data_IF_843871721792
#
_entry.id   IF_843871721792
#
_cell.length_a   1.000
_cell.length_b   1.000
_cell.length_c   1.000
_cell.angle_alpha   90.00
_cell.angle_beta   90.00
_cell.angle_gamma   90.00
#
_symmetry.space_group_name_H-M   'P 1'
#
loop_
_entity.id
_entity.type
_entity.pdbx_description
1 polymer ?
#
# COMPACT_ATOMS: atom_id res chain seq x y z
N UNK A 1 16.51 -23.62 14.37
CA UNK A 1 16.76 -23.59 15.85
C UNK A 1 15.85 -22.70 16.98
N UNK A 2 14.87 -22.50 17.04
CA UNK A 2 14.76 -21.61 17.94
C UNK A 2 15.78 -21.78 19.10
N UNK A 3 16.28 -20.01 19.58
CA UNK A 3 17.04 -20.19 20.78
C UNK A 3 18.64 -20.30 20.81
N UNK A 4 19.18 -21.27 19.01
CA UNK A 4 20.67 -20.67 18.78
C UNK A 4 20.68 -19.39 18.73
N UNK A 5 22.30 -19.07 19.09
CA UNK A 5 22.79 -17.91 18.90
C UNK A 5 24.52 -18.13 19.06
N UNK A 6 24.92 -18.26 17.37
CA UNK A 6 26.38 -18.63 17.45
C UNK A 6 26.83 -17.49 16.17
N UNK A 7 27.23 -16.15 16.38
CA UNK A 7 27.41 -15.42 15.61
C UNK A 7 28.64 -16.11 14.40
N UNK A 8 29.18 -16.61 15.04
CA UNK A 8 30.93 -17.17 14.55
C UNK A 8 30.43 -18.32 12.94
N UNK A 9 28.65 -18.61 12.96
CA UNK A 9 28.64 -19.69 11.87
C UNK A 9 28.78 -18.49 10.40
N UNK A 10 29.50 -19.41 9.40
CA UNK A 10 29.51 -18.80 8.61
C UNK A 10 29.29 -19.85 7.14
N UNK A 11 28.22 -21.07 7.88
CA UNK A 11 27.09 -21.86 6.69
C UNK A 11 26.17 -22.02 7.22
N UNK A 12 25.06 -21.66 6.64
CA UNK A 12 23.63 -21.82 7.29
C UNK A 12 22.99 -22.84 6.28
N UNK A 13 22.32 -24.12 6.58
CA UNK A 13 21.59 -25.18 5.34
C UNK A 13 19.67 -24.87 6.43
N UNK A 14 19.35 -23.90 5.00
CA UNK A 14 17.29 -24.07 5.62
C UNK A 14 16.78 -25.84 5.14
N UNK A 15 16.74 -26.74 6.12
CA UNK A 15 16.05 -27.72 5.45
C UNK A 15 14.56 -27.30 5.77
N UNK A 16 14.10 -26.48 6.61
CA UNK A 16 12.35 -26.53 6.73
C UNK A 16 12.09 -25.43 6.22
N UNK A 17 11.02 -25.85 5.50
CA UNK A 17 10.04 -24.28 4.44
C UNK A 17 9.43 -24.04 5.80
N UNK A 18 9.47 -22.91 5.44
CA UNK A 18 8.51 -21.74 5.97
C UNK A 18 7.52 -21.05 5.20
N UNK A 19 6.34 -21.15 6.23
CA UNK A 19 4.92 -20.33 5.15
C UNK A 19 5.04 -18.93 5.40
N UNK A 20 6.10 -18.28 6.21
CA UNK A 20 6.03 -16.67 6.11
C UNK A 20 7.54 -16.21 6.00
N UNK A 21 7.25 -15.00 4.87
CA UNK A 21 8.07 -14.26 4.58
C UNK A 21 9.01 -13.70 5.86
N UNK A 22 8.51 -13.22 7.43
CA UNK A 22 9.25 -13.11 8.59
C UNK A 22 9.77 -14.30 9.20
N UNK A 23 9.53 -15.36 9.29
CA UNK A 23 9.99 -16.50 9.68
C UNK A 23 11.21 -16.51 9.18
N UNK A 24 11.21 -16.63 7.62
CA UNK A 24 12.20 -16.62 7.15
C UNK A 24 13.63 -16.06 7.11
N UNK A 25 13.10 -14.32 7.46
CA UNK A 25 14.10 -13.40 7.80
C UNK A 25 14.46 -13.43 8.97
N UNK A 26 13.71 -13.90 9.87
CA UNK A 26 14.51 -14.27 10.76
C UNK A 26 15.05 -15.24 11.01
N UNK A 27 15.47 -16.15 10.59
CA UNK A 27 16.30 -17.50 10.38
C UNK A 27 17.19 -17.18 9.62
N UNK A 28 17.34 -16.25 8.66
CA UNK A 28 18.59 -15.81 7.62
C UNK A 28 19.16 -14.67 8.36
N UNK A 29 18.53 -13.78 9.33
CA UNK A 29 19.41 -12.80 10.16
C UNK A 29 20.12 -13.57 11.20
N UNK A 30 19.51 -14.76 11.90
CA UNK A 30 20.69 -15.49 12.99
C UNK A 30 21.89 -15.35 12.52
N UNK A 31 21.44 -16.12 11.00
CA UNK A 31 23.20 -16.79 10.77
C UNK A 31 24.16 -15.47 9.60
N UNK A 32 23.36 -13.88 9.90
CA UNK A 32 23.61 -12.96 9.30
C UNK A 32 24.81 -12.02 10.50
N UNK A 33 24.37 -12.35 11.39
CA UNK A 33 25.12 -12.11 12.53
C UNK A 33 26.45 -11.58 12.25
N UNK A 34 27.15 -10.63 12.97
CA UNK A 34 28.54 -10.00 12.70
C UNK A 34 29.24 -10.74 13.68
N UNK A 35 30.47 -11.29 13.34
CA UNK A 35 31.46 -11.71 14.26
C UNK A 35 33.09 -11.08 13.85
N UNK A 36 34.05 -11.31 14.72
CA UNK A 36 35.04 -10.51 14.47
C UNK A 36 35.71 -10.99 13.22
N UNK A 37 35.99 -12.31 13.04
CA UNK A 37 36.64 -13.02 12.15
C UNK A 37 35.74 -13.53 10.82
N UNK A 38 34.61 -13.02 11.12
CA UNK A 38 33.71 -13.84 9.84
C UNK A 38 33.47 -12.98 8.85
N UNK A 39 33.96 -13.01 7.32
CA UNK A 39 33.81 -12.24 6.58
C UNK A 39 32.68 -12.03 5.98
N UNK A 40 31.94 -13.33 5.41
CA UNK A 40 31.07 -13.62 4.50
C UNK A 40 30.14 -14.76 5.36
N UNK A 41 28.62 -15.05 4.90
CA UNK A 41 27.96 -16.28 5.34
C UNK A 41 27.32 -17.32 4.08
N UNK A 42 27.72 -17.98 4.17
CA UNK A 42 27.00 -18.89 2.53
C UNK A 42 25.75 -19.36 2.87
N UNK A 43 24.34 -18.79 2.95
CA UNK A 43 22.91 -19.75 2.99
C UNK A 43 22.56 -20.54 2.23
N UNK A 44 22.59 -21.83 2.15
CA UNK A 44 21.67 -23.02 1.15
C UNK A 44 20.33 -23.36 1.66
N UNK A 45 19.50 -22.90 1.10
CA UNK A 45 17.95 -23.26 1.23
C UNK A 45 17.20 -24.11 0.21
N UNK A 46 16.86 -24.57 0.48
CA UNK A 46 16.04 -25.96 -0.29
C UNK A 46 14.47 -25.18 -0.75
N UNK A 47 14.53 -24.52 -1.71
CA UNK A 47 13.03 -24.45 -1.91
C UNK A 47 12.14 -25.10 -2.42
N UNK A 48 12.91 -26.37 -3.10
CA UNK A 48 11.67 -27.18 -3.89
C UNK A 48 10.88 -27.64 -2.62
N UNK A 49 11.18 -27.80 -1.76
CA UNK A 49 10.17 -28.25 -0.70
C UNK A 49 8.92 -27.40 -0.05
N UNK A 50 8.91 -25.95 -0.44
CA UNK A 50 8.03 -25.04 -0.17
C UNK A 50 6.82 -25.00 -1.27
N UNK A 51 5.59 -25.09 -0.44
CA UNK A 51 4.01 -24.85 -0.91
C UNK A 51 3.96 -23.56 -1.33
N UNK A 52 4.74 -22.40 -1.00
CA UNK A 52 4.80 -21.10 -1.09
C UNK A 52 5.86 -20.84 -1.57
N UNK A 53 6.31 -21.18 -2.80
CA UNK A 53 8.14 -20.56 -3.09
C UNK A 53 7.87 -19.32 -3.47
N UNK A 54 7.06 -18.69 -3.98
CA UNK A 54 7.14 -17.13 -4.15
C UNK A 54 6.92 -16.23 -2.87
N UNK A 55 7.12 -16.93 -1.88
CA UNK A 55 7.31 -15.83 -0.46
C UNK A 55 8.36 -15.82 -0.37
N UNK A 56 9.74 -16.71 -1.36
CA UNK A 56 11.49 -16.48 -0.75
C UNK A 56 11.32 -15.12 -1.27
N UNK A 57 11.60 -15.15 -2.77
CA UNK A 57 11.66 -13.85 -3.56
C UNK A 57 10.77 -12.34 -3.16
N UNK A 58 9.96 -12.66 -2.75
CA UNK A 58 8.79 -11.33 -1.49
C UNK A 58 9.62 -10.84 -0.34
N UNK A 59 10.35 -12.08 0.54
CA UNK A 59 11.05 -11.64 1.86
C UNK A 59 12.41 -11.38 1.64
N UNK A 60 13.04 -11.43 0.43
CA UNK A 60 14.55 -11.14 0.12
C UNK A 60 14.59 -9.85 -0.42
N UNK A 61 13.62 -9.57 -1.70
CA UNK A 61 12.83 -8.28 -2.11
C UNK A 61 12.98 -7.08 -1.19
N UNK A 62 12.16 -7.80 0.01
CA UNK A 62 11.45 -6.38 0.98
C UNK A 62 10.25 -5.94 0.34
N UNK A 63 9.66 -6.56 -0.80
CA UNK A 63 8.46 -5.81 -1.11
C UNK A 63 7.42 -6.46 -0.68
N UNK A 64 6.45 -6.10 0.08
CA UNK A 64 5.26 -6.32 0.43
C UNK A 64 3.97 -6.00 -0.05
N UNK A 65 4.13 -5.29 -1.59
CA UNK A 65 2.96 -5.50 -2.29
C UNK A 65 2.59 -7.10 -3.08
N UNK A 66 2.89 -7.61 -3.22
CA UNK A 66 2.93 -8.62 -3.58
C UNK A 66 2.64 -8.93 -5.30
N UNK A 67 3.50 -7.64 -5.46
CA UNK A 67 2.96 -7.74 -7.08
C UNK A 67 3.76 -8.78 -8.50
N UNK A 68 3.39 -9.42 -8.53
CA UNK A 68 3.62 -10.69 -9.47
C UNK A 68 4.54 -10.44 -10.60
N UNK A 69 4.56 -9.34 -11.25
CA UNK A 69 5.76 -8.55 -11.93
C UNK A 69 6.93 -7.83 -11.32
N UNK A 70 6.71 -7.86 -10.19
CA UNK A 70 7.94 -7.31 -9.34
C UNK A 70 8.27 -8.89 -9.02
N UNK A 71 8.21 -8.99 -8.01
CA UNK A 71 8.71 -10.81 -7.79
C UNK A 71 9.64 -11.33 -9.05
N UNK A 72 8.69 -11.35 -10.63
CA UNK A 72 9.35 -12.05 -11.36
C UNK A 72 10.42 -11.45 -11.71
N UNK A 73 10.62 -10.14 -11.83
CA UNK A 73 11.67 -9.00 -11.52
C UNK A 73 12.71 -9.09 -11.19
N UNK A 74 12.77 -9.46 -9.77
CA UNK A 74 13.44 -9.97 -8.69
C UNK A 74 14.34 -11.21 -9.02
N UNK A 75 13.16 -12.01 -9.21
CA UNK A 75 14.24 -13.41 -10.25
C UNK A 75 15.20 -13.28 -11.71
N UNK A 76 14.50 -12.55 -12.18
CA UNK A 76 15.14 -12.32 -13.62
C UNK A 76 16.60 -11.62 -13.14
N UNK A 77 16.79 -10.75 -12.45
CA UNK A 77 17.71 -9.39 -12.35
C UNK A 77 18.53 -9.51 -11.10
N UNK A 78 17.89 -10.85 -10.43
CA UNK A 78 18.95 -11.19 -9.04
C UNK A 78 19.89 -10.43 -8.31
N UNK A 79 20.67 -10.63 -8.38
CA UNK A 79 21.78 -9.56 -7.38
C UNK A 79 21.69 -8.15 -7.47
N UNK A 80 21.14 -7.85 -8.64
CA UNK A 80 20.78 -6.02 -9.01
C UNK A 80 20.00 -5.35 -7.95
N UNK A 81 19.10 -6.04 -7.43
CA UNK A 81 18.08 -5.44 -6.25
C UNK A 81 19.07 -5.48 -4.82
N UNK A 82 19.98 -6.70 -4.06
CA UNK A 82 20.16 -6.44 -2.89
C UNK A 82 21.08 -5.14 -2.49
N UNK A 83 20.94 -4.29 -1.86
CA UNK A 83 22.82 -3.26 -1.35
C UNK A 83 23.76 -3.88 -1.11
N UNK A 84 24.82 -3.37 -1.55
CA UNK A 84 25.71 -4.07 -0.93
C UNK A 84 26.19 -5.42 -1.64
N UNK A 85 27.48 -6.31 -1.12
CA UNK A 85 28.13 -7.23 -1.63
C UNK A 85 27.14 -8.91 -1.71
N UNK A 86 26.41 -8.29 -1.29
CA UNK A 86 26.05 -9.68 -1.27
C UNK A 86 24.99 -10.39 -2.40
N UNK A 87 25.24 -11.78 -2.59
CA UNK A 87 24.59 -12.53 -4.23
C UNK A 87 23.39 -13.11 -3.63
N UNK A 88 22.83 -13.36 -4.51
CA UNK A 88 21.80 -14.33 -4.57
C UNK A 88 21.29 -15.04 -5.62
N UNK A 89 21.70 -16.47 -5.76
CA UNK A 89 21.59 -17.46 -6.68
C UNK A 89 20.09 -18.12 -6.75
N UNK A 90 19.63 -18.12 -7.62
CA UNK A 90 18.59 -19.39 -7.90
C UNK A 90 18.87 -20.16 -9.11
N UNK A 91 19.08 -21.51 -8.39
CA UNK A 91 19.16 -22.86 -9.64
C UNK A 91 17.94 -22.67 -10.46
N UNK A 92 18.05 -23.18 -12.15
CA UNK A 92 17.05 -23.12 -13.07
C UNK A 92 15.67 -24.03 -12.28
N UNK A 93 15.62 -25.43 -11.58
CA UNK A 93 14.39 -25.86 -10.77
C UNK A 93 13.99 -24.51 -10.09
N UNK A 94 14.22 -24.07 -8.93
CA UNK A 94 13.85 -23.56 -8.22
C UNK A 94 13.33 -22.31 -8.85
N UNK A 95 13.72 -21.71 -9.99
CA UNK A 95 13.48 -20.94 -10.70
C UNK A 95 11.97 -20.89 -11.43
N UNK A 96 11.61 -22.10 -11.94
CA UNK A 96 10.76 -22.58 -12.74
C UNK A 96 9.44 -22.88 -11.73
N UNK A 97 10.11 -23.87 -10.48
CA UNK A 97 9.18 -23.62 -9.24
C UNK A 97 8.56 -22.51 -8.67
N UNK A 98 9.17 -21.60 -8.36
CA UNK A 98 8.81 -20.11 -8.62
C UNK A 98 7.90 -19.90 -9.38
N UNK A 99 8.35 -19.21 -10.43
CA UNK A 99 7.38 -18.73 -11.22
C UNK A 99 5.73 -19.78 -11.98
N UNK A 100 6.02 -20.64 -11.57
CA UNK A 100 4.91 -21.35 -11.43
C UNK A 100 3.90 -21.03 -10.51
N UNK A 101 4.59 -21.31 -9.10
CA UNK A 101 3.99 -20.42 -7.78
C UNK A 101 3.31 -19.14 -7.89
N UNK A 102 4.56 -18.66 -8.59
CA UNK A 102 3.59 -17.00 -8.95
C UNK A 102 2.29 -16.97 -9.83
N UNK A 103 2.49 -18.29 -11.33
CA UNK A 103 1.13 -18.31 -11.83
C UNK A 103 0.19 -18.43 -10.99
N UNK A 104 -0.15 -19.53 -10.45
CA UNK A 104 -0.87 -20.19 -9.09
C UNK A 104 -1.58 -19.53 -8.48
N UNK A 105 -0.98 -18.77 -8.33
CA UNK A 105 -0.95 -17.92 -6.75
C UNK A 105 -2.26 -17.02 -6.86
N UNK A 106 -3.28 -17.02 -6.36
CA UNK A 106 -4.20 -15.75 -6.20
C UNK A 106 -3.76 -14.92 -5.21
N UNK A 107 -3.41 -13.98 -5.28
CA UNK A 107 -2.72 -12.95 -4.27
C UNK A 107 -4.11 -12.07 -4.14
N UNK A 108 -4.85 -11.85 -5.00
CA UNK A 108 -5.75 -10.83 -5.05
C UNK A 108 -6.74 -11.74 -4.53
N UNK A 109 -7.04 -11.90 -3.38
CA UNK A 109 -8.35 -12.96 -3.17
C UNK A 109 -8.81 -12.53 -1.80
N UNK A 110 -9.92 -12.32 -1.27
CA UNK A 110 -10.18 -12.57 -0.10
C UNK A 110 -9.62 -13.22 1.18
N UNK A 111 -9.31 -14.88 0.92
CA UNK A 111 -9.06 -15.41 2.01
C UNK A 111 -7.74 -14.83 2.06
N UNK A 112 -7.10 -14.68 1.04
CA UNK A 112 -5.52 -14.03 0.94
C UNK A 112 -5.13 -13.30 1.96
N UNK A 113 -5.58 -12.03 1.85
CA UNK A 113 -6.02 -10.71 2.34
C UNK A 113 -6.46 -11.19 4.04
N UNK A 114 -7.43 -12.08 3.89
CA UNK A 114 -7.55 -11.87 5.67
C UNK A 114 -6.98 -12.95 6.03
N UNK A 115 -5.87 -14.11 5.78
CA UNK A 115 -4.84 -14.84 5.97
C UNK A 115 -4.11 -13.96 6.87
N UNK A 116 -3.15 -12.62 5.95
CA UNK A 116 -2.68 -11.41 6.10
C UNK A 116 -3.16 -10.58 6.89
N UNK A 117 -4.31 -10.19 7.05
CA UNK A 117 -4.69 -9.13 8.31
C UNK A 117 -4.81 -10.11 9.58
N UNK A 118 -5.28 -11.26 9.58
CA UNK A 118 -5.10 -12.17 10.96
C UNK A 118 -3.33 -12.57 11.50
N UNK A 119 -2.85 -12.55 10.68
CA UNK A 119 -1.46 -12.77 11.29
C UNK A 119 -0.80 -10.99 11.90
N UNK A 120 -1.24 -10.40 11.17
CA UNK A 120 -0.73 -8.94 12.08
C UNK A 120 -1.34 -8.57 12.89
N UNK A 121 -3.16 -8.78 12.69
CA UNK A 121 -3.87 -8.86 14.18
C UNK A 121 -3.41 -9.34 15.44
N UNK A 122 -2.99 -10.85 15.45
CA UNK A 122 -2.89 -11.79 16.37
C UNK A 122 -1.49 -11.18 17.27
N UNK A 123 -0.36 -10.80 16.21
CA UNK A 123 0.59 -10.18 16.41
C UNK A 123 0.35 -9.25 17.53
N UNK A 124 -0.24 -8.29 17.16
CA UNK A 124 -0.59 -7.07 18.05
C UNK A 124 -1.95 -7.04 18.88
N UNK A 125 -2.54 -8.17 18.94
CA UNK A 125 -4.10 -8.09 20.01
C UNK A 125 -4.99 -7.57 19.54
N UNK A 126 -5.13 -6.53 18.54
CA UNK A 126 -5.80 -5.73 18.61
C UNK A 126 -6.53 -5.54 16.98
N UNK A 127 -7.45 -4.77 16.53
CA UNK A 127 -7.71 -4.39 15.30
C UNK A 127 -6.61 -3.79 14.47
N UNK A 128 -5.78 -4.25 14.08
CA UNK A 128 -4.96 -2.94 13.35
C UNK A 128 -5.46 -1.67 12.53
N UNK A 129 -4.23 -0.59 12.81
CA UNK A 129 -4.36 0.49 11.90
C UNK A 129 -3.53 0.63 10.97
N UNK A 130 -4.26 1.66 10.23
CA UNK A 130 -3.18 1.96 8.41
C UNK A 130 -1.72 2.08 9.03
N UNK A 131 -1.28 2.70 10.24
CA UNK A 131 0.51 3.10 10.86
C UNK A 131 1.03 1.40 11.01
N UNK A 132 0.07 0.43 11.63
CA UNK A 132 0.47 -1.04 12.25
C UNK A 132 0.87 -1.83 10.63
N UNK A 133 0.29 -1.54 9.63
CA UNK A 133 0.39 -2.38 8.60
C UNK A 133 1.97 -1.64 7.91
N UNK A 134 2.44 -0.56 7.80
CA UNK A 134 3.85 0.07 7.74
C UNK A 134 4.97 -0.36 8.68
N UNK A 135 4.88 -0.61 10.12
CA UNK A 135 5.43 -0.46 11.32
C UNK A 135 5.73 -2.17 11.58
N UNK A 136 5.12 -3.04 10.61
CA UNK A 136 5.11 -4.49 11.21
C UNK A 136 5.69 -5.31 10.24
N UNK A 137 5.53 -4.54 8.79
CA UNK A 137 6.08 -5.14 7.52
C UNK A 137 4.90 -6.16 7.50
N UNK A 138 3.85 -5.68 7.20
CA UNK A 138 2.49 -6.62 6.85
C UNK A 138 2.39 -6.39 5.56
N UNK A 139 1.02 -7.27 5.00
CA UNK A 139 0.77 -6.72 3.86
C UNK A 139 0.34 -5.46 3.37
N UNK A 140 0.73 -4.71 2.23
CA UNK A 140 0.39 -3.52 1.55
C UNK A 140 -0.92 -3.17 2.06
N UNK A 141 -1.32 -2.71 2.92
CA UNK A 141 -2.73 -2.00 2.93
C UNK A 141 -4.05 -2.31 1.49
N UNK A 142 -3.12 -1.84 0.31
CA UNK A 142 -3.63 -1.36 -0.90
C UNK A 142 -4.37 -2.75 -1.32
N UNK A 143 -3.68 -3.96 -1.34
CA UNK A 143 -4.66 -5.06 -1.21
C UNK A 143 -5.48 -5.31 -0.66
N UNK A 144 -5.89 -4.32 0.44
CA UNK A 144 -6.98 -4.47 1.12
C UNK A 144 -8.29 -4.01 0.57
N UNK A 145 -7.95 -2.69 -0.18
CA UNK A 145 -8.78 -1.68 -1.18
C UNK A 145 -8.65 -2.18 -2.26
N UNK A 146 -7.74 -3.11 -2.97
CA UNK A 146 -7.99 -3.71 -4.35
C UNK A 146 -9.26 -4.85 -3.94
N UNK A 147 -9.13 -5.92 -3.20
CA UNK A 147 -10.12 -6.63 -2.50
C UNK A 147 -11.32 -6.27 -2.45
N UNK A 148 -11.66 -5.55 -1.14
CA UNK A 148 -12.88 -4.92 -0.13
C UNK A 148 -13.27 -3.64 -0.40
N UNK A 149 -12.71 -2.71 -1.61
CA UNK A 149 -12.74 -1.24 -1.87
C UNK A 149 -11.96 -0.48 -0.72
N UNK A 150 -12.10 -0.46 0.17
CA UNK A 150 -11.87 0.18 1.78
C UNK A 150 -11.22 -0.60 2.66
N UNK A 151 -10.64 -0.21 3.68
CA UNK A 151 -10.49 -0.56 5.13
C UNK A 151 -11.60 -0.78 5.93
N UNK A 152 -12.61 0.24 5.64
CA UNK A 152 -13.80 -0.20 6.41
C UNK A 152 -15.13 -1.14 5.80
N UNK A 153 -14.90 -1.15 4.42
CA UNK A 153 -15.62 -2.46 4.08
C UNK A 153 -15.21 -4.17 4.27
N UNK A 154 -13.96 -3.17 4.51
CA UNK A 154 -13.13 -4.78 4.50
C UNK A 154 -13.78 -4.97 6.36
N UNK A 155 -13.06 -3.78 7.17
CA UNK A 155 -13.82 -4.29 8.69
C UNK A 155 -15.07 -4.83 9.12
N UNK A 156 -15.74 -4.50 8.28
CA UNK A 156 -17.15 -4.23 7.95
C UNK A 156 -17.90 -5.80 8.08
N UNK A 157 -16.74 -6.48 6.95
CA UNK A 157 -17.42 -7.82 6.54
C UNK A 157 -16.44 -8.65 7.29
N UNK A 158 -15.20 -8.50 8.11
CA UNK A 158 -14.97 -9.52 8.48
C UNK A 158 -14.50 -9.59 10.30
N UNK A 159 -14.58 -8.20 10.42
CA UNK A 159 -15.04 -8.42 11.95
C UNK A 159 -16.33 -7.32 12.69
N UNK A 160 -16.71 -8.95 13.50
CA UNK A 160 -18.34 -9.20 13.78
C UNK A 160 -18.50 -7.88 14.83
N UNK A 161 -17.22 -7.26 15.99
CA UNK A 161 -17.47 -6.52 16.69
C UNK A 161 -17.22 -5.20 15.94
N UNK A 162 -16.64 -4.85 14.98
CA UNK A 162 -15.98 -3.72 14.45
C UNK A 162 -17.19 -2.91 14.59
N UNK A 163 -16.74 -1.62 15.71
CA UNK A 163 -17.75 -0.62 16.29
C UNK A 163 -18.53 0.36 15.44
N UNK A 164 -18.13 0.39 14.04
CA UNK A 164 -18.76 1.34 12.47
C UNK A 164 -19.19 0.56 11.98
N UNK A 165 -19.54 -0.74 12.19
CA UNK A 165 -20.52 -2.05 10.80
C UNK A 165 -21.90 -1.09 11.00
N UNK A 166 -21.84 -0.76 9.74
CA UNK A 166 -23.32 -0.70 9.55
C UNK A 166 -23.72 0.62 9.90
N UNK A 167 -22.85 1.76 10.42
CA UNK A 167 -23.18 2.57 10.86
C UNK A 167 -23.14 3.60 9.56
N UNK A 168 -22.71 3.80 8.36
CA UNK A 168 -22.61 4.41 7.32
C UNK A 168 -23.68 4.39 6.51
N UNK A 169 -24.23 5.27 5.40
CA UNK A 169 -24.67 5.53 4.39
C UNK A 169 -23.91 4.76 3.31
N UNK A 170 -24.71 4.25 2.16
CA UNK A 170 -24.50 3.54 0.91
C UNK A 170 -23.04 4.78 0.39
N UNK A 171 -23.38 5.70 0.57
CA UNK A 171 -22.82 7.37 -0.43
C UNK A 171 -21.14 7.28 0.57
N UNK A 172 -21.68 7.54 2.03
CA UNK A 172 -20.24 7.34 2.61
C UNK A 172 -19.24 6.01 2.51
N UNK A 173 -20.07 5.10 3.04
CA UNK A 173 -19.03 3.61 2.26
C UNK A 173 -18.35 3.93 0.85
N UNK A 174 -19.35 4.44 -0.38
CA UNK A 174 -18.76 4.66 -1.51
C UNK A 174 -17.78 5.44 -1.76
N UNK A 175 -17.97 7.02 -0.89
CA UNK A 175 -17.01 8.07 -0.85
C UNK A 175 -15.67 7.51 -0.30
N UNK A 176 -15.69 6.36 0.96
CA UNK A 176 -14.29 5.85 1.34
C UNK A 176 -13.66 4.79 0.49
N UNK A 177 -14.73 4.01 -0.25
CA UNK A 177 -13.80 3.13 -1.23
C UNK A 177 -13.32 4.16 -2.30
N UNK A 178 -13.94 4.96 -2.94
CA UNK A 178 -13.45 6.12 -4.04
C UNK A 178 -12.29 6.19 -3.51
N UNK A 179 -11.84 7.26 -2.42
CA UNK A 179 -10.62 7.55 -1.91
C UNK A 179 -9.92 6.51 -1.87
N UNK A 180 -10.20 5.13 -0.98
CA UNK A 180 -8.91 4.38 -1.41
C UNK A 180 -8.29 3.47 -2.47
N UNK A 181 -9.39 3.30 -3.27
CA UNK A 181 -9.19 2.80 -4.49
C UNK A 181 -8.32 4.28 -6.12
N UNK A 182 -8.92 5.09 -6.16
CA UNK A 182 -8.75 6.11 -7.23
C UNK A 182 -7.73 6.72 -6.62
N UNK A 183 -7.85 7.56 -5.20
CA UNK A 183 -6.74 8.79 -4.84
C UNK A 183 -5.43 7.64 -4.32
N UNK A 184 -5.43 7.09 -3.20
CA UNK A 184 -4.51 6.38 -2.56
C UNK A 184 -4.12 5.70 -3.59
N UNK A 185 -4.31 5.00 -4.64
CA UNK A 185 -3.33 4.06 -5.47
C UNK A 185 -3.28 5.03 -6.67
N UNK A 186 -3.35 5.85 -7.26
CA UNK A 186 -3.38 6.76 -8.04
C UNK A 186 -1.67 7.32 -7.43
N UNK A 187 -0.90 7.56 -6.80
CA UNK A 187 0.44 7.97 -6.02
C UNK A 187 0.28 9.35 -6.98
N UNK A 188 -0.43 10.16 -6.61
CA UNK A 188 -0.86 11.56 -6.58
C UNK A 188 -1.45 12.25 -5.24
N UNK A 189 -0.89 13.20 -4.75
CA UNK A 189 -1.08 13.86 -3.28
C UNK A 189 -1.83 15.32 -3.84
N UNK A 190 -2.44 15.69 -4.93
CA UNK A 190 -3.32 16.97 -4.89
C UNK A 190 -4.51 17.14 -4.82
N UNK A 191 -5.42 15.92 -4.63
CA UNK A 191 -6.67 15.39 -4.28
C UNK A 191 -6.83 14.91 -2.88
N UNK A 192 -5.60 14.44 -2.43
CA UNK A 192 -5.83 14.23 -0.97
C UNK A 192 -5.46 15.25 -0.14
N UNK A 193 -4.69 16.59 -0.83
CA UNK A 193 -4.79 17.58 -0.23
C UNK A 193 -6.01 18.73 -0.40
N UNK A 194 -6.38 18.52 -1.28
CA UNK A 194 -7.75 19.51 -1.15
C UNK A 194 -8.79 18.99 -0.35
N UNK A 195 -9.14 17.73 -0.49
CA UNK A 195 -9.74 17.07 1.03
C UNK A 195 -9.52 17.25 2.07
N UNK A 196 -8.45 17.22 2.20
CA UNK A 196 -7.77 17.37 3.80
C UNK A 196 -8.41 18.86 4.00
N UNK A 197 -7.91 19.78 3.60
CA UNK A 197 -8.20 21.56 3.48
C UNK A 197 -9.92 21.71 3.57
N UNK A 198 -9.78 20.77 2.87
CA UNK A 198 -12.09 20.33 2.71
C UNK A 198 -12.50 20.28 4.03
N UNK A 199 -11.87 19.90 4.75
CA UNK A 199 -12.29 19.02 6.43
C UNK A 199 -11.70 19.85 7.36
N UNK A 200 -10.64 20.84 6.85
CA UNK A 200 -9.91 21.76 8.05
C UNK A 200 -11.22 22.87 8.45
N UNK A 201 -11.99 23.08 9.85
CA UNK A 201 -12.81 24.21 10.11
C UNK A 201 -11.98 25.43 9.89
N UNK A 202 -10.80 25.45 9.54
CA UNK A 202 -10.56 27.18 9.33
C UNK A 202 -10.99 27.41 8.12
N UNK A 203 -11.56 28.47 8.42
CA UNK A 203 -12.57 29.35 7.00
C UNK A 203 -11.18 30.05 6.37
N UNK A 204 -10.56 29.28 5.44
CA UNK A 204 -10.01 30.07 4.34
C UNK A 204 -10.03 29.83 2.75
N UNK A 205 -9.20 30.28 1.62
CA UNK A 205 -9.52 30.25 0.71
C UNK A 205 -8.70 28.92 0.52
N UNK A 206 -9.78 27.66 -0.01
CA UNK A 206 -9.01 26.14 -0.17
C UNK A 206 -7.62 26.53 -1.17
N UNK A 207 -8.68 26.80 -2.60
CA UNK A 207 -7.32 27.01 -3.67
C UNK A 207 -6.20 27.82 -2.85
N UNK A 208 -6.16 28.78 -2.61
CA UNK A 208 -4.69 29.34 -2.06
C UNK A 208 -3.84 28.89 -0.81
N UNK A 209 -4.94 28.47 -0.14
CA UNK A 209 -4.12 26.98 0.90
C UNK A 209 -3.33 26.00 -0.03
N UNK A 210 -4.15 25.73 -0.82
CA UNK A 210 -3.67 23.95 -1.57
C UNK A 210 -2.52 25.04 -2.35
N UNK A 211 -2.53 26.05 -3.20
CA UNK A 211 -1.20 26.42 -3.44
C UNK A 211 -0.05 26.54 -2.85
N UNK A 212 0.33 27.25 -1.48
CA UNK A 212 0.86 27.66 -0.69
C UNK A 212 1.46 26.32 0.05
N UNK A 213 0.52 24.97 0.02
CA UNK A 213 1.04 23.88 0.81
C UNK A 213 1.98 22.89 -0.63
N UNK A 214 1.15 23.19 -2.07
CA UNK A 214 2.19 22.26 -3.15
C UNK A 214 3.54 23.15 -3.29
N UNK A 215 3.20 24.47 -2.93
CA UNK A 215 4.69 25.24 -3.70
C UNK A 215 5.64 24.94 -1.93
N UNK A 216 5.50 25.05 -0.84
CA UNK A 216 6.19 24.95 0.16
C UNK A 216 6.87 23.43 0.75
N UNK A 217 5.87 22.59 0.66
CA UNK A 217 5.76 21.34 1.31
C UNK A 217 6.36 20.36 -0.34
N UNK A 218 6.11 20.54 -1.25
CA UNK A 218 6.16 19.89 -2.03
C UNK A 218 7.39 20.15 -3.46
N UNK A 219 7.70 21.85 -3.38
CA UNK A 219 7.89 22.43 -3.89
C UNK A 219 7.79 22.18 -5.87
N UNK A 220 6.56 22.12 -5.73
CA UNK A 220 5.15 22.70 -7.26
C UNK A 220 4.48 23.32 -7.01
N UNK A 221 4.49 23.93 -8.30
CA UNK A 221 3.44 24.88 -8.99
C UNK A 221 2.41 24.07 -9.28
N UNK A 222 1.27 24.69 -9.16
CA UNK A 222 0.31 23.95 -9.84
C UNK A 222 -0.55 24.60 -11.03
N UNK A 223 -0.14 24.37 -12.99
CA UNK A 223 -0.58 24.94 -13.60
C UNK A 223 -2.42 24.61 -13.59
N UNK A 224 -3.45 25.47 -14.15
CA UNK A 224 -4.47 25.37 -14.13
C UNK A 224 -4.75 24.57 -15.10
N UNK A 225 -4.17 23.40 -15.49
CA UNK A 225 -4.91 22.11 -16.01
C UNK A 225 -4.94 21.13 -15.47
N UNK A 226 -3.50 20.96 -14.08
CA UNK A 226 -3.12 20.09 -13.32
C UNK A 226 -4.67 20.58 -12.24
N UNK A 227 -4.93 21.68 -11.57
CA UNK A 227 -6.28 21.90 -11.02
C UNK A 227 -7.86 21.36 -11.59
N UNK A 228 -7.59 21.75 -13.00
CA UNK A 228 -9.27 20.97 -14.27
C UNK A 228 -8.97 19.43 -13.77
N UNK A 229 -8.14 18.67 -13.80
CA UNK A 229 -8.15 17.26 -13.43
C UNK A 229 -8.12 17.00 -12.52
N UNK A 230 -7.98 17.60 -11.38
CA UNK A 230 -8.34 17.55 -9.79
C UNK A 230 -9.68 17.48 -9.93
N UNK A 231 -9.82 18.29 -10.40
CA UNK A 231 -11.40 18.82 -10.18
C UNK A 231 -12.66 18.12 -10.75
N UNK A 232 -11.99 17.42 -11.76
CA UNK A 232 -12.85 16.38 -13.00
C UNK A 232 -12.59 14.91 -11.87
N UNK A 233 -11.66 14.61 -11.03
CA UNK A 233 -11.49 13.44 -10.38
C UNK A 233 -12.21 13.51 -9.27
N UNK A 234 -12.24 14.68 -8.55
CA UNK A 234 -13.06 14.71 -7.45
C UNK A 234 -14.68 15.05 -7.59
N UNK A 235 -15.24 15.84 -8.98
CA UNK A 235 -16.09 15.59 -9.23
C UNK A 235 -17.14 14.35 -9.98
N UNK A 236 -16.28 13.50 -9.92
CA UNK A 236 -16.11 12.39 -10.83
C UNK A 236 -16.23 12.07 -12.42
N UNK A 237 -16.32 13.16 -12.65
CA UNK A 237 -16.02 13.73 -14.08
C UNK A 237 -15.18 12.91 -15.51
N UNK A 238 -13.80 12.94 -14.49
CA UNK A 238 -12.93 11.89 -15.38
C UNK A 238 -13.27 10.78 -15.26
N UNK A 239 -13.86 9.72 -14.90
CA UNK A 239 -14.44 8.45 -15.37
C UNK A 239 -14.96 8.20 -16.59
N UNK A 240 -14.70 7.65 -17.55
CA UNK A 240 -14.91 7.35 -18.80
C UNK A 240 -15.72 6.05 -18.71
N UNK A 241 -15.15 4.65 -18.20
CA UNK A 241 -15.97 3.65 -17.90
C UNK A 241 -17.46 3.87 -17.19
N UNK A 242 -18.10 3.01 -18.34
CA UNK A 242 -19.64 2.87 -17.57
C UNK A 242 -19.81 2.34 -16.34
N UNK A 243 -18.79 1.14 -16.25
CA UNK A 243 -19.36 0.78 -14.87
C UNK A 243 -18.63 1.46 -13.76
N UNK A 244 -17.36 1.89 -14.09
CA UNK A 244 -17.04 3.01 -12.68
C UNK A 244 -17.94 3.89 -12.33
N UNK A 245 -18.44 4.70 -13.48
CA UNK A 245 -19.21 5.98 -12.99
C UNK A 245 -20.45 5.60 -12.55
N UNK A 246 -20.94 4.02 -12.98
CA UNK A 246 -22.23 4.17 -11.99
C UNK A 246 -22.02 3.36 -10.78
N UNK A 247 -20.45 3.06 -9.99
CA UNK A 247 -20.44 2.54 -8.88
C UNK A 247 -20.07 3.34 -7.99
N UNK A 248 -19.43 4.58 -8.59
CA UNK A 248 -19.67 5.81 -7.36
C UNK A 248 -19.87 7.21 -8.52
N UNK A 249 -21.18 7.17 -8.72
CA UNK A 249 -21.98 8.13 -9.23
C UNK A 249 -22.28 8.74 -8.14
N UNK A 250 -22.21 8.96 -6.65
CA UNK A 250 -22.39 9.41 -5.80
C UNK A 250 -21.64 9.58 -5.02
N UNK A 251 -20.40 9.57 -5.75
CA UNK A 251 -18.86 10.40 -5.16
C UNK A 251 -18.38 11.31 -5.68
N UNK A 252 -19.36 12.56 -5.35
CA UNK A 252 -18.88 13.61 -5.68
C UNK A 252 -18.99 14.89 -4.65
N UNK A 253 -17.23 14.79 -4.54
CA UNK A 253 -17.07 16.04 -3.40
C UNK A 253 -16.72 17.78 -3.45
N UNK A 254 -17.04 17.99 -4.39
CA UNK A 254 -16.99 19.35 -5.36
C UNK A 254 -17.73 19.74 -5.83
N UNK A 255 -18.67 20.81 -5.44
CA UNK A 255 -19.39 21.66 -6.25
C UNK A 255 -18.44 22.23 -7.92
N UNK A 256 -19.74 21.18 -9.03
CA UNK A 256 -19.04 21.90 -10.00
C UNK A 256 -19.36 23.09 -10.92
N UNK A 257 -20.70 23.90 -10.13
CA UNK A 257 -21.23 25.39 -10.42
C UNK A 257 -19.74 26.44 -9.75
N UNK A 258 -18.86 26.38 -9.28
CA UNK A 258 -18.42 27.37 -8.44
C UNK A 258 -16.68 27.57 -9.22
N UNK A 259 -16.32 28.41 -9.66
CA UNK A 259 -14.86 28.86 -9.48
C UNK A 259 -13.56 28.49 -8.47
N UNK A 260 -14.50 28.61 -7.19
CA UNK A 260 -14.16 28.28 -6.01
C UNK A 260 -13.90 26.91 -5.87
N UNK A 261 -13.03 26.46 -5.18
CA UNK A 261 -13.02 25.01 -4.79
C UNK A 261 -13.97 25.08 -3.40
N UNK A 262 -15.02 24.42 -3.64
CA UNK A 262 -16.14 23.94 -2.54
C UNK A 262 -16.59 22.87 -2.66
N UNK A 263 -17.11 21.87 -1.16
CA UNK A 263 -17.85 21.08 -1.09
C UNK A 263 -19.13 20.79 -1.37
N UNK A 264 -19.57 20.21 -2.12
CA UNK A 264 -20.73 19.64 -2.88
C UNK A 264 -21.82 19.05 -1.42
N UNK A 265 -23.06 19.49 -2.23
CA UNK A 265 -24.08 19.36 -0.93
C UNK A 265 -23.76 18.18 -0.38
N UNK A 266 -24.06 16.75 -1.32
CA UNK A 266 -23.93 15.55 -0.92
C UNK A 266 -22.57 15.37 -0.04
N UNK A 267 -21.52 15.58 -0.16
CA UNK A 267 -20.66 15.50 0.62
C UNK A 267 -20.46 16.13 2.23
N UNK A 268 -21.60 17.34 2.30
CA UNK A 268 -21.48 17.68 3.50
C UNK A 268 -22.20 17.24 3.74
N UNK A 269 -23.46 16.60 3.32
CA UNK A 269 -24.86 15.77 4.32
C UNK A 269 -23.92 14.68 4.44
N UNK A 270 -22.60 13.94 3.79
CA UNK A 270 -22.25 12.92 4.91
C UNK A 270 -21.57 13.28 5.62
N UNK A 271 -20.64 14.18 6.03
CA UNK A 271 -19.71 14.46 7.17
C UNK A 271 -20.76 15.60 8.36
N UNK A 272 -22.10 15.29 8.38
CA UNK A 272 -22.78 15.40 9.30
C UNK A 272 -22.72 14.32 10.32
N UNK A 273 -22.14 13.07 9.66
CA UNK A 273 -21.66 11.81 10.50
C UNK A 273 -20.17 11.95 10.83
N UNK A 274 -20.04 11.73 12.25
CA UNK A 274 -18.73 12.20 13.04
C UNK A 274 -17.58 10.64 12.71
N UNK A 275 -18.54 9.55 12.16
CA UNK A 275 -17.89 8.68 12.35
C UNK A 275 -17.51 8.60 10.54
N UNK A 276 -17.91 8.86 9.64
CA UNK A 276 -17.69 9.04 8.61
C UNK A 276 -16.24 10.18 8.32
N UNK A 277 -16.52 11.31 9.16
CA UNK A 277 -15.31 11.94 9.29
C UNK A 277 -14.04 11.40 9.71
N UNK A 278 -14.37 11.00 10.81
CA UNK A 278 -13.28 9.91 11.31
C UNK A 278 -12.04 9.69 10.53
N UNK A 279 -13.22 8.65 9.81
CA UNK A 279 -12.65 7.54 8.99
C UNK A 279 -11.98 8.06 8.25
N UNK A 280 -12.74 9.34 7.34
CA UNK A 280 -12.30 9.31 5.78
C UNK A 280 -10.83 10.65 6.02
N UNK A 281 -10.58 11.30 7.55
CA UNK A 281 -9.33 12.35 8.21
C UNK A 281 -8.59 10.91 8.09
N UNK A 282 -8.28 10.10 8.84
CA UNK A 282 -7.80 8.72 8.87
C UNK A 282 -7.36 8.38 7.93
N UNK A 283 -7.67 8.36 6.85
CA UNK A 283 -7.99 7.17 4.98
C UNK A 283 -6.88 8.34 4.46
N UNK A 284 -7.36 10.11 4.81
CA UNK A 284 -6.52 11.26 3.76
C UNK A 284 -5.65 10.74 4.38
N UNK A 285 -4.78 11.26 5.46
CA UNK A 285 -3.93 11.45 6.74
C UNK A 285 -2.55 10.00 6.17
N UNK A 286 -3.04 9.16 6.44
CA UNK A 286 -2.50 7.91 5.63
C UNK A 286 -2.21 7.92 4.43
N UNK A 287 -2.87 8.28 3.31
CA UNK A 287 -2.67 8.48 2.01
C UNK A 287 -1.61 9.90 1.89
N UNK A 288 -1.64 10.69 2.58
CA UNK A 288 -0.77 11.86 2.25
C UNK A 288 0.69 11.19 2.85
N UNK A 289 0.38 10.93 4.23
CA UNK A 289 1.58 9.77 4.32
C UNK A 289 2.38 9.02 3.97
N UNK A 290 1.25 8.41 2.99
CA UNK A 290 2.43 7.00 2.35
C UNK A 290 3.00 8.28 1.27
N UNK A 291 2.19 8.85 0.56
CA UNK A 291 3.16 9.59 -0.31
C UNK A 291 4.10 10.30 -0.10
N UNK A 292 4.28 10.84 0.92
CA UNK A 292 5.72 11.07 1.82
C UNK A 292 7.00 10.46 1.92
N UNK A 293 6.13 9.02 2.27
CA UNK A 293 7.32 7.49 2.01
C UNK A 293 8.00 7.52 0.99
N UNK A 294 7.10 7.38 0.09
CA UNK A 294 7.08 6.33 -0.88
C UNK A 294 7.97 7.18 -1.95
N UNK A 295 7.16 8.25 -2.36
CA UNK A 295 6.91 9.14 -3.25
C UNK A 295 7.54 10.45 -3.82
N UNK A 296 7.34 11.43 -2.52
CA UNK A 296 7.79 12.61 -2.44
C UNK A 296 9.28 13.04 -2.87
N UNK A 297 10.00 12.12 -2.71
CA UNK A 297 11.56 12.43 -2.59
C UNK A 297 11.99 11.57 -4.05
N UNK A 298 11.31 10.68 -4.24
CA UNK A 298 11.77 9.64 -5.02
C UNK A 298 10.86 9.69 -6.79
N UNK A 299 10.80 10.86 -7.17
CA UNK A 299 10.09 11.26 -8.02
C UNK A 299 11.07 11.78 -9.49
N UNK A 300 10.76 10.85 -10.73
CA UNK A 300 12.02 11.27 -11.96
C UNK A 300 11.98 12.86 -12.03
N UNK A 301 13.04 13.50 -12.36
CA UNK A 301 13.35 14.93 -12.19
C UNK A 301 12.56 15.47 -13.14
N UNK A 302 11.56 16.74 -12.86
CA UNK A 302 10.72 17.02 -13.55
C UNK A 302 9.42 16.71 -14.17
N UNK A 303 9.20 15.29 -13.51
CA UNK A 303 7.87 14.52 -13.75
C UNK A 303 7.38 14.21 -12.63
N UNK A 304 6.16 13.56 -12.36
CA UNK A 304 4.91 12.56 -11.35
C UNK A 304 5.47 11.15 -11.19
N UNK A 305 6.47 11.03 -12.08
CA UNK A 305 6.44 9.74 -12.20
C UNK A 305 7.76 9.54 -11.21
N UNK A 306 7.49 8.10 -10.32
CA UNK A 306 8.77 7.55 -9.62
C UNK A 306 9.60 6.56 -10.68
N UNK A 307 10.76 6.17 -9.91
CA UNK A 307 11.43 5.42 -10.86
C UNK A 307 11.29 4.10 -10.74
N UNK A 308 11.35 3.31 -11.74
CA UNK A 308 10.55 1.87 -11.98
C UNK A 308 9.33 1.03 -11.48
N UNK A 309 8.69 2.62 -10.91
CA UNK A 309 7.03 2.03 -10.59
C UNK A 309 5.98 2.08 -11.69
N UNK A 310 4.94 1.42 -11.57
CA UNK A 310 4.19 0.81 -12.97
C UNK A 310 2.89 1.89 -12.92
N UNK A 311 2.47 2.74 -13.49
CA UNK A 311 1.48 3.31 -14.28
C UNK A 311 0.30 3.02 -14.98
N UNK A 312 -1.14 2.80 -14.62
CA UNK A 312 -1.99 2.54 -15.69
C UNK A 312 -2.19 4.08 -16.49
N UNK A 313 -2.53 3.37 -17.61
CA UNK A 313 -3.42 5.02 -18.29
C UNK A 313 -4.73 4.34 -18.17
#
# INVERSE_FOLDING_TARGET
>A
NEGVDIPEVNQVIMLRPTQSSIIFIQQLGRGLRKSKDKEFVVIIDFIANYKNNFLIPVALSGDNSYDKDTVRKFLSQGTRYIPGTSTIHFDEISKQRIYSAIDNVKLNTWLFVTDEYNKLKNKIGRIPTYSDFENYDAIDIRKIFEVAGSYYSFLSKKEKQFKYSGKLTKTAENMLNFVSTNLILSKKIEELIILRLLLDDKKRNVLIAFEEIMLKDYNKFIADYELDVSRKILTNNFVTSSVTKKKFHDCIFLDENVAEIRMSKEFEEQLQSEIFRELLLDLIDYGIYRYNKYYKDNLYKDTNFVLYEKYSF
#
